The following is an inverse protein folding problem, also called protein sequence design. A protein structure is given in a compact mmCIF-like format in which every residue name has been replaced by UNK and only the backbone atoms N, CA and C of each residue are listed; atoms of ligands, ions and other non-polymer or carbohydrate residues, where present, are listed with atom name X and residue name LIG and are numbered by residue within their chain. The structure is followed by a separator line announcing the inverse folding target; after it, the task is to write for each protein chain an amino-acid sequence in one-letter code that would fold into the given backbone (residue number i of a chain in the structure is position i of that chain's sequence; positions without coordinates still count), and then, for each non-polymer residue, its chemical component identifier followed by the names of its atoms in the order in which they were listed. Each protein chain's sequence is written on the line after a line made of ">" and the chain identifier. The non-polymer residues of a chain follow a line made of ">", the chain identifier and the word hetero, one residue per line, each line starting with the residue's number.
data_IF_540486921050
#
_entry.id   IF_540486921050
#
_cell.length_a   1.000
_cell.length_b   1.000
_cell.length_c   1.000
_cell.angle_alpha   90.00
_cell.angle_beta   90.00
_cell.angle_gamma   90.00
#
_symmetry.space_group_name_H-M   'P 1'
#
loop_
_entity.id
_entity.type
_entity.pdbx_description
1 polymer ?
#
# COMPACT_ATOMS: atom_id res chain seq x y z
N UNK A 1 -5.38 27.45 -14.75
CA UNK A 1 -4.21 27.21 -13.43
C UNK A 1 -2.88 27.10 -14.27
N UNK A 2 -2.38 28.22 -13.60
CA UNK A 2 -0.86 28.11 -14.58
C UNK A 2 -0.35 27.00 -13.70
N UNK A 3 0.38 26.16 -14.94
CA UNK A 3 1.43 25.06 -13.93
C UNK A 3 2.35 25.68 -13.15
N UNK A 4 3.23 26.57 -13.62
CA UNK A 4 4.16 26.79 -13.08
C UNK A 4 4.30 27.56 -11.65
N UNK A 5 3.00 27.81 -11.46
CA UNK A 5 2.49 28.90 -9.84
C UNK A 5 1.99 27.12 -9.17
N UNK A 6 1.59 26.75 -10.04
CA UNK A 6 1.49 25.52 -8.93
C UNK A 6 2.22 24.56 -8.49
N UNK A 7 3.24 24.30 -9.80
CA UNK A 7 4.50 23.29 -9.11
C UNK A 7 5.31 24.55 -7.74
N UNK A 8 5.25 25.61 -8.26
CA UNK A 8 6.21 26.24 -6.67
C UNK A 8 5.46 26.28 -5.95
N UNK A 9 4.03 26.18 -5.65
CA UNK A 9 3.18 25.99 -4.21
C UNK A 9 3.35 23.94 -4.01
N UNK A 10 3.47 23.14 -4.53
CA UNK A 10 3.71 22.25 -4.50
C UNK A 10 5.04 21.76 -3.85
N UNK A 11 5.83 22.08 -4.32
CA UNK A 11 7.01 22.23 -4.01
C UNK A 11 7.43 22.90 -2.62
N UNK A 12 6.74 24.03 -2.05
CA UNK A 12 6.40 25.18 -1.21
C UNK A 12 6.25 24.04 -0.33
N UNK A 13 4.93 23.32 -0.43
CA UNK A 13 4.14 22.60 0.53
C UNK A 13 5.15 20.87 1.18
N UNK A 14 5.91 21.01 0.55
CA UNK A 14 7.21 19.84 1.08
C UNK A 14 7.77 20.28 2.16
N UNK A 15 8.14 19.00 2.91
CA UNK A 15 8.46 19.12 4.68
C UNK A 15 9.99 19.36 4.52
N UNK A 16 10.80 18.91 3.42
CA UNK A 16 12.48 19.45 2.81
C UNK A 16 12.20 19.92 1.53
N UNK A 17 13.54 20.54 1.13
CA UNK A 17 14.17 20.70 0.00
C UNK A 17 14.02 20.03 -1.09
N UNK A 18 13.62 19.69 -1.86
CA UNK A 18 13.61 18.81 -3.39
C UNK A 18 14.31 18.88 -4.52
N UNK A 19 14.84 17.92 -4.29
CA UNK A 19 15.52 17.38 -5.46
C UNK A 19 15.83 17.78 -7.15
N UNK A 20 16.25 17.57 -7.66
CA UNK A 20 16.29 17.94 -9.42
C UNK A 20 15.42 16.97 -9.96
N UNK A 21 15.33 15.88 -9.60
CA UNK A 21 14.15 14.83 -9.82
C UNK A 21 13.25 14.94 -9.45
N UNK A 22 12.75 15.14 -8.18
CA UNK A 22 11.23 15.51 -7.22
C UNK A 22 10.85 16.99 -7.81
N UNK A 23 11.47 17.98 -8.20
CA UNK A 23 11.21 19.26 -8.90
C UNK A 23 10.64 18.93 -10.58
N UNK A 24 11.39 18.21 -11.09
CA UNK A 24 11.00 17.57 -12.55
C UNK A 24 9.40 16.62 -12.23
N UNK A 25 9.30 15.85 -11.54
CA UNK A 25 8.03 15.35 -11.64
C UNK A 25 7.20 16.04 -10.94
N UNK A 26 7.38 17.33 -10.03
CA UNK A 26 6.30 17.95 -9.48
C UNK A 26 5.66 18.94 -10.34
N UNK A 27 6.56 19.52 -11.96
CA UNK A 27 6.63 20.03 -12.91
C UNK A 27 5.77 19.58 -13.54
N UNK A 28 5.70 18.11 -13.76
CA UNK A 28 4.88 17.19 -14.74
C UNK A 28 3.42 17.15 -14.57
N UNK A 29 3.70 16.61 -12.90
CA UNK A 29 2.35 16.59 -12.29
C UNK A 29 1.45 18.02 -12.45
N UNK A 30 2.25 19.04 -11.90
CA UNK A 30 1.29 20.55 -12.34
C UNK A 30 1.03 20.27 -13.79
N UNK A 31 1.64 20.28 -14.74
CA UNK A 31 1.21 20.39 -16.33
C UNK A 31 0.08 19.22 -16.30
N UNK A 32 -0.03 18.49 -16.23
CA UNK A 32 -0.93 17.24 -15.80
C UNK A 32 -2.21 17.84 -15.12
N UNK A 33 -2.14 18.47 -13.69
CA UNK A 33 -3.01 18.71 -13.60
C UNK A 33 -3.85 20.26 -14.12
N UNK A 34 -2.59 21.13 -14.39
CA UNK A 34 -3.35 22.78 -14.99
C UNK A 34 -4.17 22.41 -16.56
N UNK A 35 -3.63 20.67 -17.40
CA UNK A 35 -4.17 21.18 -18.75
C UNK A 35 -5.77 20.90 -19.06
N UNK A 36 -6.03 21.85 -20.10
CA UNK A 36 -7.68 21.69 -20.41
C UNK A 36 -7.88 20.23 -20.26
N UNK A 37 -9.25 20.43 -20.30
CA UNK A 37 -9.95 18.89 -20.10
C UNK A 37 -9.75 18.09 -21.41
N UNK A 38 -9.18 16.86 -21.05
CA UNK A 38 -9.22 15.84 -22.22
C UNK A 38 -9.60 14.52 -21.58
N UNK A 39 -10.55 13.87 -22.08
CA UNK A 39 -10.60 12.63 -21.69
C UNK A 39 -9.79 11.60 -21.56
N UNK A 40 -9.58 10.38 -20.48
CA UNK A 40 -8.80 9.19 -20.72
C UNK A 40 -7.43 9.75 -20.57
N UNK A 41 -7.03 10.65 -19.48
CA UNK A 41 -5.63 11.27 -19.40
C UNK A 41 -4.93 10.32 -17.85
N UNK A 42 -4.09 9.79 -17.49
CA UNK A 42 -3.42 9.30 -17.26
C UNK A 42 -1.89 9.64 -16.63
N UNK A 43 -1.78 10.09 -15.17
CA UNK A 43 -0.28 10.38 -15.04
C UNK A 43 0.31 9.02 -14.08
N UNK A 44 1.22 8.64 -14.09
CA UNK A 44 1.95 7.09 -13.34
C UNK A 44 3.28 7.31 -13.05
N UNK A 45 2.83 7.92 -11.63
CA UNK A 45 4.13 7.78 -10.63
C UNK A 45 4.49 6.48 -9.94
N UNK A 46 5.90 6.49 -10.47
CA UNK A 46 6.97 5.48 -10.28
C UNK A 46 7.98 5.52 -9.48
N UNK A 47 8.14 5.33 -8.51
CA UNK A 47 9.22 5.43 -7.61
C UNK A 47 9.58 4.63 -5.97
N UNK A 48 10.68 4.23 -6.08
CA UNK A 48 11.27 3.15 -4.98
C UNK A 48 11.15 3.77 -3.37
N UNK A 49 11.17 2.93 -2.77
CA UNK A 49 10.98 3.47 -0.99
C UNK A 49 11.99 4.55 -1.01
N UNK A 50 11.55 5.57 -0.05
CA UNK A 50 12.71 6.23 0.69
C UNK A 50 12.83 7.54 -0.34
N UNK A 51 12.25 7.31 -1.80
CA UNK A 51 12.03 8.34 -2.46
C UNK A 51 11.13 9.60 -2.62
N UNK A 52 10.45 9.79 -1.53
CA UNK A 52 9.80 10.67 -1.09
C UNK A 52 8.38 11.08 -2.03
N UNK A 53 8.14 9.77 -2.65
CA UNK A 53 6.52 9.53 -3.29
C UNK A 53 5.25 10.29 -2.28
N UNK A 54 5.04 9.75 -1.08
CA UNK A 54 4.10 10.37 0.19
C UNK A 54 4.35 11.32 0.39
N UNK A 55 5.58 11.85 0.23
CA UNK A 55 5.76 13.53 1.07
C UNK A 55 5.09 14.26 -0.09
N UNK A 56 5.28 13.96 -1.38
CA UNK A 56 5.36 14.24 -2.35
C UNK A 56 3.77 14.22 -2.92
N UNK A 57 2.84 13.09 -2.60
CA UNK A 57 1.81 13.27 -2.88
C UNK A 57 1.15 13.92 -1.67
N UNK A 58 1.34 14.05 -0.58
CA UNK A 58 0.67 14.77 0.33
C UNK A 58 0.69 16.25 0.04
N UNK A 59 1.62 16.91 -0.12
CA UNK A 59 1.73 18.01 -0.85
C UNK A 59 1.15 18.78 -2.04
N UNK A 60 0.68 17.52 -2.92
CA UNK A 60 0.32 17.78 -4.13
C UNK A 60 -1.82 17.52 -4.04
N UNK A 61 -1.97 17.14 -2.81
CA UNK A 61 -3.20 16.36 -2.22
C UNK A 61 -3.49 18.65 -1.46
N UNK A 62 -2.61 18.71 -0.06
CA UNK A 62 -2.69 19.89 0.24
C UNK A 62 -2.97 21.43 -0.86
N UNK A 63 -1.93 21.25 -2.27
CA UNK A 63 -1.90 22.71 -2.76
C UNK A 63 -3.41 22.21 -4.18
N UNK A 64 -3.77 21.46 -4.06
CA UNK A 64 -5.33 20.80 -5.00
C UNK A 64 -6.76 21.70 -3.84
N UNK A 65 -6.34 20.98 -2.58
CA UNK A 65 -7.46 21.36 -1.72
C UNK A 65 -7.56 23.21 -1.88
N UNK A 66 -6.35 23.45 -1.14
CA UNK A 66 -6.18 25.10 -1.09
C UNK A 66 -7.04 26.06 -2.40
N UNK A 67 -6.83 25.26 -3.36
CA UNK A 67 -6.89 25.85 -4.67
C UNK A 67 -8.24 25.57 -5.31
N UNK A 68 -9.10 24.95 -4.44
CA UNK A 68 -10.52 23.98 -4.08
C UNK A 68 -10.26 23.00 -5.40
N UNK A 69 -9.57 22.40 -6.03
CA UNK A 69 -9.86 21.26 -6.24
C UNK A 69 -9.72 19.94 -5.76
N UNK A 70 -10.92 19.43 -5.83
CA UNK A 70 -11.08 18.38 -5.21
C UNK A 70 -10.57 16.98 -5.56
N UNK A 71 -9.45 16.49 -4.23
CA UNK A 71 -8.70 15.36 -4.72
C UNK A 71 -9.69 14.27 -3.87
N UNK A 72 -9.50 12.96 -4.78
CA UNK A 72 -10.58 11.94 -4.46
C UNK A 72 -9.15 10.69 -3.86
N UNK A 73 -8.57 10.42 -2.97
CA UNK A 73 -7.74 9.31 -2.45
C UNK A 73 -8.09 8.21 -2.30
N UNK A 74 -7.13 6.81 -3.03
CA UNK A 74 -7.55 5.64 -2.76
C UNK A 74 -6.55 4.99 -2.69
N UNK A 75 -6.38 3.58 -2.29
CA UNK A 75 -5.52 2.29 -2.54
C UNK A 75 -6.22 1.01 -2.44
N UNK A 76 -5.55 -0.18 -3.36
CA UNK A 76 -6.13 -1.08 -3.13
C UNK A 76 -6.74 -1.86 -1.77
N UNK A 77 -6.30 -1.46 -0.61
CA UNK A 77 -6.37 -2.20 0.31
C UNK A 77 -6.44 -1.34 1.70
N UNK A 78 -7.18 -1.40 2.84
CA UNK A 78 -7.72 -0.85 3.81
C UNK A 78 -6.88 -0.18 4.54
N UNK A 79 -6.09 -1.03 4.90
CA UNK A 79 -4.43 -0.46 5.50
C UNK A 79 -3.88 0.45 4.73
N UNK A 80 -3.48 0.41 3.45
CA UNK A 80 -2.91 1.69 2.55
C UNK A 80 -3.80 2.60 2.34
N UNK A 81 -5.11 2.52 1.92
CA UNK A 81 -6.02 3.92 2.69
C UNK A 81 -6.16 4.20 3.71
N UNK A 82 -5.61 3.57 4.91
CA UNK A 82 -5.30 4.40 6.10
C UNK A 82 -4.22 5.15 6.26
N UNK A 83 -3.05 4.60 5.89
CA UNK A 83 -1.66 4.93 5.47
C UNK A 83 -1.51 6.36 4.71
N UNK A 84 -2.43 6.27 3.72
CA UNK A 84 -2.49 7.29 2.96
C UNK A 84 -2.70 8.33 3.79
N UNK A 85 -4.33 8.31 4.30
CA UNK A 85 -5.29 9.61 5.05
C UNK A 85 -3.98 9.83 5.43
N UNK A 86 -3.56 9.15 6.26
CA UNK A 86 -2.50 9.51 7.90
C UNK A 86 -1.06 11.21 7.06
N UNK A 87 -0.68 10.13 6.15
CA UNK A 87 0.38 10.90 5.51
C UNK A 87 0.29 12.18 4.28
N UNK A 88 -1.27 12.29 4.15
CA UNK A 88 -2.32 13.15 3.13
C UNK A 88 -3.16 14.28 3.94
N UNK A 89 -2.33 14.70 5.28
CA UNK A 89 -2.62 15.67 6.16
C UNK A 89 -4.30 14.85 6.77
N UNK A 90 -4.75 14.14 7.09
CA UNK A 90 -6.03 13.32 7.83
C UNK A 90 -7.30 13.50 6.59
N UNK A 91 -6.98 13.58 5.19
CA UNK A 91 -7.89 13.57 4.25
C UNK A 91 -8.39 12.30 4.12
N UNK A 92 -9.80 11.97 3.75
CA UNK A 92 -10.05 10.65 3.83
C UNK A 92 -9.75 10.03 2.80
N UNK A 93 -9.41 8.68 3.02
CA UNK A 93 -9.16 8.24 1.47
C UNK A 93 -9.63 6.70 1.62
N UNK A 94 -10.14 5.97 0.59
CA UNK A 94 -10.96 5.07 0.07
C UNK A 94 -9.91 3.98 -0.04
N UNK A 95 -10.71 2.98 0.18
CA UNK A 95 -10.71 1.72 -1.02
C UNK A 95 -11.51 1.72 -2.15
N UNK A 96 -10.36 0.92 -3.47
CA UNK A 96 -10.49 0.95 -4.58
C UNK A 96 -12.08 0.50 -4.13
N UNK A 97 -12.28 -0.46 -4.11
CA UNK A 97 -13.47 -0.88 -4.34
C UNK A 97 -14.71 -0.16 -3.49
N UNK A 98 -14.42 0.19 -2.10
CA UNK A 98 -15.28 1.14 -1.62
C UNK A 98 -15.76 2.37 -2.30
N UNK A 99 -15.29 2.98 -3.20
CA UNK A 99 -15.21 3.95 -3.77
C UNK A 99 -15.85 3.94 -5.17
N UNK A 100 -15.75 2.78 -5.60
CA UNK A 100 -15.74 3.04 -7.49
C UNK A 100 -17.09 1.83 -7.33
N UNK A 101 -17.75 0.82 -6.40
CA UNK A 101 -18.53 -0.02 -6.42
C UNK A 101 -20.22 0.18 -5.23
N UNK A 102 -21.00 -0.20 -5.64
CA UNK A 102 -22.19 0.24 -4.73
C UNK A 102 -22.21 -0.86 -3.44
N UNK A 103 -22.43 -0.73 -2.62
CA UNK A 103 -22.29 -1.95 -1.29
C UNK A 103 -23.85 -2.02 -1.50
N UNK A 104 -23.74 -3.23 -1.66
CA UNK A 104 -24.89 -4.37 -1.97
C UNK A 104 -25.63 -4.36 -0.22
N UNK A 105 -26.52 -3.75 0.01
CA UNK A 105 -27.11 -4.00 1.19
C UNK A 105 -28.23 -5.07 1.17
N UNK A 106 -28.70 -5.96 2.25
CA UNK A 106 -29.66 -6.29 2.33
C UNK A 106 -29.71 -8.04 1.64
N UNK A 107 -30.51 -9.02 1.21
CA UNK A 107 -30.56 -10.22 0.67
C UNK A 107 -29.03 -10.53 -0.49
N UNK A 108 -29.65 -8.91 -1.25
CA UNK A 108 -28.23 -8.57 -2.77
C UNK A 108 -26.77 -9.16 -2.20
N UNK A 109 -26.52 -8.99 -0.90
CA UNK A 109 -25.07 -9.01 -0.26
C UNK A 109 -24.80 -10.60 -0.18
N UNK A 110 -25.77 -11.12 0.09
CA UNK A 110 -25.74 -12.80 0.75
C UNK A 110 -25.69 -13.54 -0.67
N UNK A 111 -26.25 -13.00 -1.50
CA UNK A 111 -26.27 -13.83 -3.16
C UNK A 111 -24.69 -13.99 -3.76
N UNK A 112 -23.83 -13.38 -3.43
CA UNK A 112 -22.66 -12.80 -3.93
C UNK A 112 -22.45 -12.29 -5.42
N UNK A 113 -23.31 -11.68 -5.74
CA UNK A 113 -23.48 -11.41 -7.11
C UNK A 113 -22.05 -10.24 -6.94
N UNK A 114 -21.58 -10.18 -8.78
CA UNK A 114 -20.61 -9.22 -9.05
C UNK A 114 -20.75 -7.70 -8.64
N UNK A 115 -19.55 -7.36 -8.25
CA UNK A 115 -20.06 -5.71 -7.73
C UNK A 115 -20.60 -5.12 -8.54
N UNK A 116 -21.54 -4.30 -8.57
CA UNK A 116 -21.68 -3.37 -9.27
C UNK A 116 -21.13 -1.84 -9.18
N UNK A 117 -20.91 -1.08 -10.45
CA UNK A 117 -19.75 0.18 -10.94
C UNK A 117 -21.44 1.03 -10.03
N UNK A 118 -20.55 1.87 -9.22
CA UNK A 118 -21.17 3.09 -8.49
C UNK A 118 -20.99 4.03 -9.64
N UNK A 119 -22.45 5.20 -10.04
CA UNK A 119 -22.65 6.08 -10.74
C UNK A 119 -21.11 7.63 -10.07
N UNK A 120 -20.32 7.81 -10.97
CA UNK A 120 -19.59 9.08 -10.53
C UNK A 120 -20.39 10.22 -10.54
N UNK A 121 -20.38 11.12 -9.42
CA UNK A 121 -20.86 12.00 -9.45
C UNK A 121 -19.82 13.43 -9.75
N UNK A 122 -18.50 12.78 -9.63
CA UNK A 122 -17.54 14.17 -8.97
C UNK A 122 -17.08 14.52 -10.79
N UNK A 123 -17.44 16.30 -10.40
CA UNK A 123 -16.55 17.04 -11.33
C UNK A 123 -15.57 18.02 -11.14
N UNK A 124 -14.19 17.83 -11.81
CA UNK A 124 -13.51 18.44 -11.92
C UNK A 124 -12.26 17.77 -10.83
N UNK A 125 -12.29 16.42 -10.69
CA UNK A 125 -11.76 15.80 -9.49
C UNK A 125 -10.11 15.39 -9.82
N UNK A 126 -9.72 15.04 -9.24
CA UNK A 126 -8.20 14.62 -9.45
C UNK A 126 -8.32 13.24 -8.49
N UNK A 127 -8.68 12.04 -8.79
CA UNK A 127 -8.60 10.72 -8.61
C UNK A 127 -7.06 10.07 -8.15
N UNK A 128 -6.31 9.75 -7.07
CA UNK A 128 -5.04 9.60 -6.47
C UNK A 128 -5.02 8.21 -6.11
N UNK A 129 -4.57 7.43 -6.73
CA UNK A 129 -4.65 6.13 -5.95
C UNK A 129 -2.95 5.75 -5.50
N UNK A 130 -2.45 5.40 -4.66
CA UNK A 130 -1.44 5.07 -4.10
C UNK A 130 -1.41 3.38 -4.05
N UNK A 131 -0.12 3.06 -3.77
CA UNK A 131 0.01 1.96 -3.97
C UNK A 131 -0.36 0.96 -5.26
N UNK A 132 -0.36 2.01 -6.20
CA UNK A 132 -1.29 0.93 -7.45
C UNK A 132 -0.71 -0.72 -8.13
N UNK A 133 0.73 -0.54 -7.87
CA UNK A 133 1.23 -1.84 -7.96
C UNK A 133 0.95 -2.65 -7.48
N UNK A 134 0.23 -3.18 -6.91
CA UNK A 134 -1.13 -3.96 -6.17
C UNK A 134 -1.96 -4.04 -6.71
N UNK A 135 -2.24 -3.63 -7.81
CA UNK A 135 -3.38 -4.21 -8.86
C UNK A 135 -3.34 -4.93 -10.09
N UNK A 136 -3.62 -6.31 -9.64
CA UNK A 136 -3.56 -6.98 -11.15
C UNK A 136 -4.41 -6.98 -11.91
N UNK A 137 -4.47 -7.96 -12.87
CA UNK A 137 -5.10 -7.79 -13.98
C UNK A 137 -6.80 -7.98 -13.91
N UNK A 138 -6.55 -9.11 -13.42
CA UNK A 138 -8.14 -9.76 -13.35
C UNK A 138 -8.16 -10.24 -11.16
N UNK A 139 -8.81 -10.29 -10.37
CA UNK A 139 -9.17 -10.84 -9.46
C UNK A 139 -10.02 -12.29 -9.93
N UNK A 140 -10.27 -13.08 -8.66
CA UNK A 140 -10.30 -15.02 -8.83
C UNK A 140 -11.60 -15.14 -9.32
N UNK A 141 -12.08 -14.05 -9.84
CA UNK A 141 -14.05 -14.00 -10.59
C UNK A 141 -13.52 -13.77 -11.80
N UNK A 142 -12.47 -13.29 -12.35
CA UNK A 142 -12.21 -12.72 -13.66
C UNK A 142 -12.61 -11.01 -13.97
N UNK A 143 -12.81 -10.21 -12.58
CA UNK A 143 -13.38 -8.98 -12.90
C UNK A 143 -11.69 -8.37 -13.10
N UNK A 144 -11.84 -6.79 -13.57
CA UNK A 144 -10.24 -6.24 -13.64
C UNK A 144 -10.90 -5.11 -12.96
N UNK A 145 -10.18 -5.31 -11.79
CA UNK A 145 -10.53 -3.88 -11.10
C UNK A 145 -9.75 -2.36 -11.34
N UNK A 146 -8.63 -2.49 -12.52
CA UNK A 146 -8.02 -1.42 -13.56
C UNK A 146 -8.89 -0.99 -14.38
N UNK A 147 -10.33 -1.72 -14.86
CA UNK A 147 -10.64 -1.42 -15.95
C UNK A 147 -12.28 -0.62 -15.39
N UNK A 148 -12.49 -1.16 -14.51
CA UNK A 148 -13.88 -0.57 -13.98
C UNK A 148 -13.51 0.54 -12.96
N UNK A 149 -12.10 0.72 -12.61
CA UNK A 149 -11.23 2.39 -11.64
C UNK A 149 -11.67 3.19 -13.27
N UNK A 150 -10.72 2.24 -14.03
CA UNK A 150 -10.79 3.58 -16.13
C UNK A 150 -12.34 4.20 -16.04
N UNK A 151 -13.31 3.16 -16.21
CA UNK A 151 -14.38 3.71 -16.38
C UNK A 151 -15.14 4.48 -15.23
N UNK A 152 -15.10 4.19 -13.95
CA UNK A 152 -15.30 4.57 -13.17
C UNK A 152 -14.99 6.47 -12.86
N UNK A 153 -13.83 6.41 -13.25
CA UNK A 153 -13.18 7.91 -12.57
C UNK A 153 -13.78 8.84 -14.41
N UNK A 154 -13.35 8.12 -15.39
CA UNK A 154 -13.77 9.05 -16.93
C UNK A 154 -15.00 9.29 -17.02
N UNK A 155 -16.18 8.66 -17.12
CA UNK A 155 -17.40 8.71 -16.51
C UNK A 155 -17.79 10.18 -15.81
N UNK A 156 -17.00 10.45 -14.85
CA UNK A 156 -17.28 11.25 -13.87
C UNK A 156 -16.53 13.03 -15.05
N UNK A 157 -17.55 14.18 -14.85
CA UNK A 157 -16.77 15.66 -15.44
C UNK A 157 -15.33 16.11 -15.73
N UNK A 158 -14.32 15.51 -16.52
CA UNK A 158 -13.19 16.22 -16.25
C UNK A 158 -12.78 16.00 -15.14
N UNK A 159 -12.85 14.33 -14.94
CA UNK A 159 -11.89 13.92 -13.66
C UNK A 159 -10.66 13.18 -14.30
N UNK A 160 -9.78 12.87 -13.85
CA UNK A 160 -7.85 12.95 -13.52
C UNK A 160 -7.90 11.76 -12.92
N UNK A 161 -7.18 10.87 -13.70
CA UNK A 161 -6.28 9.77 -12.65
C UNK A 161 -5.19 9.81 -12.47
N UNK A 162 -4.12 9.72 -11.52
CA UNK A 162 -3.34 9.60 -10.94
C UNK A 162 -2.59 8.01 -10.03
N UNK A 163 -2.09 7.37 -10.74
CA UNK A 163 -1.60 6.02 -10.10
C UNK A 163 -0.36 5.99 -9.87
N UNK A 164 0.25 5.80 -8.21
CA UNK A 164 1.32 6.10 -7.79
C UNK A 164 1.75 4.52 -7.44
N UNK A 165 2.96 3.90 -7.90
CA UNK A 165 3.27 2.87 -7.05
C UNK A 165 4.94 2.41 -7.11
N UNK A 166 5.24 1.13 -6.87
CA UNK A 166 6.66 1.02 -6.77
C UNK A 166 6.92 -0.20 -7.95
N UNK A 167 7.75 -0.27 -8.91
CA UNK A 167 7.60 -1.46 -9.67
C UNK A 167 8.66 -2.36 -9.29
N UNK A 168 9.02 -1.81 -7.85
CA UNK A 168 10.41 -3.11 -7.50
C UNK A 168 9.77 -3.88 -5.91
N UNK A 169 8.61 -3.48 -5.66
CA UNK A 169 7.76 -4.00 -5.02
C UNK A 169 7.17 -5.77 -5.61
N UNK A 170 6.70 -6.25 -4.75
CA UNK A 170 6.23 -7.54 -5.04
C UNK A 170 4.72 -7.20 -6.20
N UNK A 171 5.13 -7.98 -7.74
CA UNK A 171 3.79 -7.75 -8.11
C UNK A 171 2.58 -8.45 -7.72
N UNK A 172 1.39 -8.19 -8.22
CA UNK A 172 -0.10 -8.54 -7.77
C UNK A 172 0.35 -10.79 -7.81
N UNK A 173 -0.59 -11.05 -7.53
CA UNK A 173 -0.18 -12.47 -7.87
C UNK A 173 -0.54 -13.33 -8.90
N UNK A 174 0.62 -14.08 -9.55
CA UNK A 174 0.00 -14.45 -10.65
C UNK A 174 1.09 -13.54 -11.55
N UNK A 175 1.63 -12.21 -11.79
CA UNK A 175 1.74 -11.71 -12.36
C UNK A 175 3.20 -11.33 -12.33
N UNK A 176 3.89 -10.73 -13.26
CA UNK A 176 5.56 -10.14 -13.22
C UNK A 176 5.57 -8.64 -13.48
N UNK A 177 4.32 -8.09 -13.12
CA UNK A 177 4.05 -6.69 -13.17
C UNK A 177 2.92 -6.19 -12.91
N UNK A 178 1.98 -5.31 -12.37
CA UNK A 178 1.35 -4.56 -12.29
C UNK A 178 0.83 -4.02 -13.71
N UNK A 179 -0.33 -4.10 -14.09
CA UNK A 179 -0.91 -3.54 -15.62
C UNK A 179 -1.14 -2.06 -15.36
N UNK A 180 -1.41 -1.50 -13.90
CA UNK A 180 -1.49 -0.14 -13.47
C UNK A 180 -0.88 0.55 -13.61
N UNK A 181 0.75 0.16 -13.29
CA UNK A 181 2.29 0.71 -13.45
C UNK A 181 2.83 0.18 -14.80
N UNK A 182 2.05 -0.68 -15.79
CA UNK A 182 2.70 -0.85 -17.03
C UNK A 182 2.08 0.45 -18.01
N UNK A 183 2.68 1.14 -18.47
CA UNK A 183 2.20 2.58 -19.44
C UNK A 183 1.70 1.68 -20.93
N UNK A 184 2.42 0.91 -21.64
CA UNK A 184 1.81 0.12 -22.60
C UNK A 184 0.89 -0.30 -22.33
N UNK A 185 0.25 -1.41 -21.58
CA UNK A 185 -1.45 -1.79 -21.10
C UNK A 185 -2.29 -0.53 -21.06
N UNK A 186 -1.94 0.47 -20.15
CA UNK A 186 -2.60 1.51 -20.12
C UNK A 186 -3.12 2.54 -21.01
N UNK A 187 -2.02 2.63 -22.70
CA UNK A 187 -1.93 3.00 -24.01
C UNK A 187 -2.96 2.05 -24.55
N UNK A 188 -3.11 0.73 -24.47
CA UNK A 188 -4.01 -0.38 -24.93
C UNK A 188 -5.32 -0.38 -24.09
N UNK A 189 -5.68 0.01 -23.41
CA UNK A 189 -6.97 0.19 -22.34
C UNK A 189 -7.47 1.79 -23.00
N UNK A 190 -6.85 2.27 -24.07
CA UNK A 190 -6.96 4.11 -24.79
C UNK A 190 -6.76 5.30 -23.81
N UNK A 191 -5.84 5.08 -22.93
CA UNK A 191 -5.20 5.67 -21.99
C UNK A 191 -4.34 6.79 -22.54
N UNK A 192 -4.31 8.19 -22.50
CA UNK A 192 -2.96 8.64 -22.97
C UNK A 192 -1.87 9.00 -21.64
N UNK A 193 -0.76 8.35 -21.87
CA UNK A 193 -0.22 8.08 -20.41
C UNK A 193 0.70 8.84 -20.47
N UNK A 194 1.12 10.11 -19.02
CA UNK A 194 1.86 10.36 -18.72
C UNK A 194 2.66 9.91 -17.30
N UNK A 195 4.48 9.32 -17.69
CA UNK A 195 4.92 8.95 -17.20
C UNK A 195 5.86 9.60 -16.33
N UNK A 196 6.25 9.15 -15.21
CA UNK A 196 7.63 9.78 -14.10
C UNK A 196 8.25 8.39 -13.23
N UNK A 197 9.11 9.13 -12.80
CA UNK A 197 10.22 7.98 -12.31
C UNK A 197 10.99 8.89 -10.90
N UNK A 198 11.12 8.03 -10.16
CA UNK A 198 11.73 8.80 -8.52
C UNK A 198 12.57 7.68 -8.37
N UNK A 199 13.96 7.65 -8.45
CA UNK A 199 14.92 6.67 -8.26
C UNK A 199 15.60 7.09 -7.33
N UNK A 200 15.93 8.51 -6.95
CA UNK A 200 16.88 9.22 -5.77
C UNK A 200 16.28 8.82 -4.50
N UNK A 201 16.86 8.24 -3.28
CA UNK A 201 16.84 8.14 -2.32
C UNK A 201 17.38 9.41 -1.63
N UNK A 202 16.39 10.19 -0.23
CA UNK A 202 16.80 11.08 0.42
C UNK A 202 18.18 10.58 0.80
N UNK A 203 19.14 11.85 1.14
CA UNK A 203 20.57 11.71 1.62
C UNK A 203 21.39 11.38 2.92
N UNK A 204 19.81 11.07 3.46
CA UNK A 204 19.98 10.61 4.76
C UNK A 204 20.56 8.92 5.08
N UNK A 205 20.46 8.49 3.68
CA UNK A 205 20.80 6.83 3.88
C UNK A 205 21.75 6.22 3.75
N UNK A 206 23.03 7.06 3.20
CA UNK A 206 24.11 6.87 3.07
C UNK A 206 24.91 5.55 4.49
N UNK A 207 24.67 5.53 5.33
CA UNK A 207 25.22 4.49 6.55
C UNK A 207 24.19 3.55 6.17
N UNK A 208 22.75 3.20 6.19
CA UNK A 208 21.79 2.42 6.29
C UNK A 208 21.97 0.97 5.05
N UNK A 209 22.53 0.02 5.68
CA UNK A 209 22.71 -1.16 5.08
C UNK A 209 21.63 -2.26 4.07
N UNK A 210 20.95 -1.58 5.09
CA UNK A 210 19.38 -1.70 4.64
C UNK A 210 19.14 -1.02 2.92
N UNK A 211 19.37 0.17 2.90
CA UNK A 211 19.00 0.71 1.81
C UNK A 211 20.31 0.56 1.18
N UNK A 212 21.26 0.10 1.56
CA UNK A 212 22.51 0.15 0.30
C UNK A 212 22.19 -1.21 0.03
N UNK A 213 21.62 -2.42 0.28
CA UNK A 213 21.51 -3.90 0.00
C UNK A 213 19.96 -3.86 -0.99
N UNK A 214 18.89 -2.79 -0.66
CA UNK A 214 18.25 -2.61 -1.07
C UNK A 214 18.10 -2.05 -2.59
N UNK A 215 19.56 -0.84 -2.73
CA UNK A 215 19.71 -0.35 -4.05
C UNK A 215 20.28 -1.18 -5.06
N UNK A 216 21.37 -2.08 -4.56
CA UNK A 216 22.01 -3.19 -5.41
C UNK A 216 21.21 -4.52 -5.38
N UNK A 217 19.94 -4.70 -4.81
CA UNK A 217 19.05 -5.63 -5.60
C UNK A 217 18.10 -4.46 -6.59
N UNK A 218 17.86 -3.74 -6.60
CA UNK A 218 16.99 -2.90 -7.82
C UNK A 218 17.83 -2.67 -8.80
N UNK A 219 19.12 -2.29 -8.62
CA UNK A 219 19.86 -2.49 -10.01
C UNK A 219 20.02 -4.22 -10.62
N UNK A 220 20.35 -4.99 -10.15
CA UNK A 220 20.16 -6.21 -10.21
C UNK A 220 18.94 -7.09 -11.05
N UNK A 221 17.94 -5.92 -10.50
CA UNK A 221 16.26 -6.50 -10.71
C UNK A 221 16.10 -5.53 -12.62
N UNK A 222 16.63 -4.36 -12.70
CA UNK A 222 17.33 -3.51 -13.75
C UNK A 222 18.01 -4.46 -14.74
N UNK A 223 19.18 -5.09 -14.62
CA UNK A 223 19.98 -5.88 -15.09
C UNK A 223 19.18 -7.11 -16.10
N UNK A 224 18.55 -8.04 -15.11
CA UNK A 224 17.69 -8.99 -14.99
C UNK A 224 16.82 -8.76 -16.58
N UNK A 225 15.86 -7.73 -15.93
CA UNK A 225 15.13 -7.28 -17.54
C UNK A 225 15.49 -6.66 -18.61
N UNK A 226 16.91 -6.30 -18.72
CA UNK A 226 17.57 -6.20 -19.62
C UNK A 226 17.97 -7.29 -20.56
N UNK A 227 18.43 -8.43 -19.75
CA UNK A 227 19.26 -9.53 -20.07
C UNK A 227 18.23 -9.52 -21.09
N UNK A 228 19.05 -10.54 -22.24
CA UNK A 228 18.13 -11.36 -22.90
C UNK A 228 17.65 -13.09 -22.24
N UNK A 229 16.66 -13.56 -22.99
CA UNK A 229 16.16 -14.75 -22.22
C UNK A 229 17.10 -16.24 -23.04
N UNK A 230 17.20 -16.48 -21.16
CA UNK A 230 18.59 -17.32 -21.34
C UNK A 230 19.56 -17.43 -20.34
N UNK A 231 19.97 -16.16 -20.79
CA UNK A 231 21.07 -15.58 -19.11
C UNK A 231 20.13 -15.04 -17.71
N UNK A 232 20.90 -16.15 -17.39
CA UNK A 232 20.45 -15.14 -15.87
C UNK A 232 21.70 -14.62 -15.05
N UNK A 233 21.49 -12.87 -14.64
CA UNK A 233 22.56 -12.49 -13.85
C UNK A 233 23.03 -12.73 -12.31
N UNK A 234 23.55 -12.84 -11.67
CA UNK A 234 23.96 -13.48 -10.15
C UNK A 234 23.36 -12.46 -9.77
N UNK A 235 22.38 -13.51 -8.50
CA UNK A 235 21.98 -12.54 -7.70
C UNK A 235 22.75 -11.85 -6.65
N UNK A 236 23.07 -10.70 -6.37
CA UNK A 236 23.60 -10.09 -5.40
C UNK A 236 23.81 -10.09 -4.03
N UNK A 237 24.69 -10.86 -3.62
CA UNK A 237 25.31 -11.55 -2.19
C UNK A 237 24.76 -10.07 -1.28
N UNK A 238 24.18 -10.22 0.23
CA UNK A 238 23.49 -9.16 0.62
C UNK A 238 25.35 -8.95 1.52
N UNK A 239 25.70 -7.23 1.25
CA UNK A 239 26.55 -6.76 2.23
C UNK A 239 26.19 -6.46 3.86
N UNK A 240 26.90 -7.06 4.71
CA UNK A 240 26.66 -6.41 6.65
C UNK A 240 27.80 -5.71 6.98
N UNK A 241 28.72 -5.77 6.30
CA UNK A 241 30.07 -5.18 6.71
C UNK A 241 30.28 -3.70 6.80
N UNK A 242 30.30 -3.10 7.78
CA UNK A 242 30.22 -1.83 7.67
C UNK A 242 29.20 -0.95 8.06
N UNK A 243 27.70 -2.22 8.43
CA UNK A 243 26.29 -1.82 8.38
C UNK A 243 26.36 -2.04 10.02
N UNK A 244 25.59 -1.34 11.39
CA UNK A 244 24.59 -1.73 12.07
C UNK A 244 23.46 -1.62 12.09
N UNK A 245 22.81 -1.94 11.15
CA UNK A 245 21.19 -2.39 10.99
C UNK A 245 21.08 -3.63 9.68
N UNK A 246 22.45 -4.10 9.90
CA UNK A 246 22.31 -5.52 8.52
C UNK A 246 23.04 -6.49 9.54
N UNK A 247 22.24 -7.62 9.81
CA UNK A 247 23.38 -8.94 10.47
C UNK A 247 22.43 -9.98 10.37
N UNK A 248 23.31 -10.90 9.44
CA UNK A 248 23.19 -12.48 9.24
C UNK A 248 23.55 -13.10 10.54
N UNK A 249 21.93 -13.69 10.82
CA UNK A 249 21.97 -15.12 11.74
C UNK A 249 21.45 -16.43 11.15
N UNK A 250 22.09 -17.09 12.12
CA UNK A 250 21.84 -18.67 11.75
C UNK A 250 20.36 -19.23 12.12
N UNK A 251 20.05 -19.85 11.47
CA UNK A 251 18.67 -20.08 11.79
C UNK A 251 18.56 -20.77 13.80
N UNK A 252 19.55 -21.43 14.04
CA UNK A 252 19.78 -21.93 15.33
C UNK A 252 19.58 -21.21 16.21
N UNK A 253 20.54 -19.77 16.33
CA UNK A 253 20.07 -18.69 17.09
C UNK A 253 19.19 -17.75 16.97
N UNK A 254 17.98 -18.20 16.24
CA UNK A 254 16.83 -17.06 16.24
C UNK A 254 15.80 -17.08 16.92
N UNK A 255 15.67 -18.09 17.90
CA UNK A 255 14.78 -18.04 18.96
C UNK A 255 15.39 -17.08 19.89
N UNK A 256 16.85 -17.28 20.09
CA UNK A 256 17.26 -15.97 21.24
C UNK A 256 17.09 -14.63 20.52
N UNK A 257 17.37 -14.53 19.80
CA UNK A 257 17.83 -12.94 19.04
C UNK A 257 16.39 -12.83 19.01
N UNK A 258 15.31 -13.74 18.85
CA UNK A 258 13.59 -13.18 19.35
C UNK A 258 13.35 -13.12 20.36
N UNK A 259 13.63 -13.95 21.09
CA UNK A 259 13.20 -13.45 22.73
C UNK A 259 14.06 -11.78 23.35
N UNK A 260 15.14 -11.57 22.51
CA UNK A 260 15.99 -10.49 23.22
C UNK A 260 15.18 -9.52 22.35
N UNK A 261 14.84 -9.49 21.51
CA UNK A 261 14.42 -8.35 20.43
C UNK A 261 12.52 -8.27 21.35
N UNK A 262 12.05 -9.13 21.85
CA UNK A 262 10.49 -8.90 22.52
C UNK A 262 10.76 -8.73 23.63
N UNK A 263 11.89 -8.70 24.15
CA UNK A 263 12.31 -8.53 25.79
C UNK A 263 12.43 -6.90 25.93
N UNK A 264 13.41 -6.41 25.18
CA UNK A 264 14.14 -4.85 24.80
C UNK A 264 13.14 -4.13 24.13
N UNK A 265 12.21 -4.35 22.84
CA UNK A 265 11.36 -3.46 22.72
C UNK A 265 10.33 -2.71 23.21
N UNK A 266 10.06 -1.73 23.30
CA UNK A 266 9.10 -1.12 23.89
C UNK A 266 7.61 -1.17 23.94
N UNK A 267 7.64 -1.27 23.12
CA UNK A 267 5.91 -2.29 22.38
C UNK A 267 6.91 -3.70 22.45
N UNK A 268 7.43 -4.40 22.66
CA UNK A 268 7.87 -6.01 22.82
C UNK A 268 7.17 -6.85 21.27
N UNK A 269 6.19 -7.36 21.13
CA UNK A 269 6.44 -8.33 20.21
C UNK A 269 5.97 -7.16 18.96
N UNK A 270 5.43 -6.42 19.39
CA UNK A 270 4.79 -5.56 18.10
C UNK A 270 6.09 -4.49 16.83
N UNK A 271 6.92 -4.66 17.92
CA UNK A 271 8.47 -3.94 17.50
C UNK A 271 8.92 -4.54 16.41
N UNK A 272 8.64 -6.22 16.14
CA UNK A 272 9.24 -7.08 15.50
C UNK A 272 8.44 -7.86 14.25
N UNK A 273 8.91 -8.03 13.29
CA UNK A 273 8.17 -8.44 11.88
C UNK A 273 9.20 -9.68 11.49
N UNK A 274 8.86 -11.19 11.53
CA UNK A 274 9.38 -12.30 10.97
C UNK A 274 8.57 -12.20 9.37
N UNK A 275 9.13 -12.02 8.25
CA UNK A 275 8.79 -11.93 7.06
C UNK A 275 9.77 -13.59 6.52
N UNK A 276 8.30 -14.25 6.18
CA UNK A 276 8.32 -15.71 5.29
C UNK A 276 8.39 -15.55 4.08
N UNK A 277 8.38 -17.06 3.14
CA UNK A 277 8.33 -16.65 1.88
C UNK A 277 6.81 -17.64 1.60
N UNK A 278 5.81 -18.31 2.92
CA UNK A 278 4.76 -18.59 2.71
C UNK A 278 3.59 -18.30 3.47
N UNK A 279 2.30 -18.01 3.76
CA UNK A 279 1.51 -18.46 4.65
C UNK A 279 1.86 -20.26 5.46
N UNK A 280 2.43 -20.95 4.94
CA UNK A 280 2.25 -22.12 5.61
C UNK A 280 3.51 -22.34 6.70
N UNK A 281 4.71 -21.76 5.88
CA UNK A 281 6.11 -21.26 7.16
C UNK A 281 5.59 -20.24 7.96
N UNK A 282 4.80 -19.18 8.08
CA UNK A 282 4.58 -18.04 8.85
C UNK A 282 3.63 -18.77 9.86
N UNK A 283 2.67 -19.56 9.48
CA UNK A 283 2.09 -20.64 10.60
C UNK A 283 3.22 -21.21 11.45
N UNK A 284 3.87 -21.99 10.39
CA UNK A 284 5.14 -22.79 11.36
C UNK A 284 5.55 -21.68 12.73
N UNK A 285 5.97 -20.57 11.70
CA UNK A 285 6.95 -19.89 12.36
C UNK A 285 6.47 -19.14 14.05
N UNK A 286 4.72 -18.92 13.19
CA UNK A 286 4.25 -18.13 14.28
C UNK A 286 3.69 -20.00 15.48
N UNK A 287 3.51 -20.73 15.46
CA UNK A 287 3.51 -22.20 16.41
C UNK A 287 4.44 -21.81 17.35
N UNK A 288 5.89 -22.30 16.55
CA UNK A 288 6.91 -22.04 17.43
C UNK A 288 7.24 -20.77 18.45
N UNK A 289 7.26 -19.38 17.80
CA UNK A 289 7.22 -18.26 18.27
C UNK A 289 6.28 -18.45 19.60
N UNK A 290 4.86 -18.68 19.17
CA UNK A 290 4.41 -19.05 20.77
C UNK A 290 4.54 -19.58 21.81
N UNK A 291 4.83 -21.13 21.46
CA UNK A 291 4.78 -22.13 22.13
C UNK A 291 6.45 -21.94 22.69
N UNK A 292 7.85 -21.55 22.37
CA UNK A 292 8.61 -21.53 22.86
C UNK A 292 9.61 -20.04 23.03
N UNK A 293 9.14 -19.16 22.37
CA UNK A 293 9.73 -17.84 22.96
C UNK A 293 8.69 -17.04 23.69
N UNK A 294 7.09 -17.11 23.67
CA UNK A 294 6.29 -16.52 24.37
C UNK A 294 5.65 -17.61 25.42
N UNK A 295 5.86 -18.75 25.14
CA UNK A 295 5.21 -19.78 26.35
C UNK A 295 3.96 -19.81 26.41
N UNK A 296 2.92 -19.62 25.12
CA UNK A 296 1.68 -19.27 25.06
C UNK A 296 1.09 -21.36 24.46
N UNK A 297 0.16 -21.47 25.43
CA UNK A 297 -0.05 -23.08 24.89
C UNK A 297 -1.38 -23.13 24.28
N UNK A 298 -2.50 -21.84 24.75
CA UNK A 298 -2.95 -22.19 24.00
C UNK A 298 -3.42 -21.47 22.83
N UNK A 299 -4.60 -21.84 21.62
CA UNK A 299 -4.90 -21.58 20.78
C UNK A 299 -4.57 -20.25 20.10
N UNK A 300 -5.52 -19.17 21.27
CA UNK A 300 -5.76 -17.90 21.55
C UNK A 300 -5.13 -17.05 22.63
N UNK A 301 -4.76 -16.35 23.33
CA UNK A 301 -3.92 -16.20 24.31
C UNK A 301 -3.87 -14.08 24.58
N UNK A 302 -4.32 -13.79 26.03
CA UNK A 302 -4.04 -12.62 25.77
C UNK A 302 -2.70 -11.75 25.41
N UNK A 303 -2.40 -10.83 24.91
CA UNK A 303 -1.46 -10.41 24.41
C UNK A 303 -1.36 -11.04 23.25
N UNK A 304 -2.05 -12.04 22.28
CA UNK A 304 -1.96 -12.58 21.38
C UNK A 304 -2.15 -10.96 20.13
N UNK A 305 -1.47 -11.10 18.74
CA UNK A 305 -1.33 -10.03 18.15
C UNK A 305 -2.08 -10.71 17.10
N UNK A 306 -2.93 -10.09 15.92
CA UNK A 306 -3.62 -10.66 14.78
C UNK A 306 -4.11 -9.79 14.38
N UNK A 307 -3.76 -10.67 12.91
CA UNK A 307 -3.99 -9.65 11.43
C UNK A 307 -5.74 -10.11 10.80
N UNK A 308 -6.00 -8.84 10.86
CA UNK A 308 -7.40 -8.78 10.62
C UNK A 308 -7.15 -9.36 8.45
N UNK A 309 -8.24 -10.38 8.29
CA UNK A 309 -7.67 -11.00 6.76
C UNK A 309 -9.22 -10.35 5.62
N UNK A 310 -10.00 -10.00 6.77
CA UNK A 310 -11.05 -8.90 5.68
C UNK A 310 -11.74 -7.90 6.00
N UNK A 311 -12.06 -7.09 5.31
CA UNK A 311 -12.45 -5.46 5.38
C UNK A 311 -13.92 -5.74 6.31
N UNK A 312 -14.17 -5.09 7.37
CA UNK A 312 -15.09 -4.50 7.98
C UNK A 312 -15.68 -3.54 7.98
N UNK A 313 -17.34 -3.07 8.03
CA UNK A 313 -17.54 -2.30 7.77
C UNK A 313 -18.78 -2.05 8.90
N UNK A 314 -18.85 -1.24 9.71
CA UNK A 314 -19.80 -1.30 10.83
C UNK A 314 -21.01 -0.71 10.21
N UNK A 315 -22.42 -1.71 10.36
CA UNK A 315 -23.92 -1.54 9.79
C UNK A 315 -24.41 -0.49 10.67
N UNK A 316 -23.87 -0.85 12.54
CA UNK A 316 -25.02 -0.35 13.33
C UNK A 316 -23.76 0.43 14.29
N UNK A 317 -23.80 0.40 15.17
CA UNK A 317 -23.50 1.47 16.49
C UNK A 317 -21.39 1.08 15.92
N UNK A 318 -21.05 2.37 15.76
CA UNK A 318 -19.04 2.08 15.54
C UNK A 318 -18.60 2.39 16.84
N UNK A 319 -16.92 1.55 17.56
CA UNK A 319 -16.43 1.84 18.21
C UNK A 319 -16.06 3.26 17.80
N UNK A 320 -15.97 3.85 19.21
CA UNK A 320 -15.21 5.21 19.34
C UNK A 320 -14.22 5.22 18.61
N UNK A 321 -13.53 6.53 17.66
CA UNK A 321 -12.84 6.66 16.99
C UNK A 321 -12.49 5.23 16.17
N UNK A 322 -12.91 4.52 15.00
CA UNK A 322 -13.09 3.21 14.48
C UNK A 322 -14.00 3.60 13.06
N UNK A 323 -13.96 3.84 12.04
CA UNK A 323 -14.60 3.79 11.45
C UNK A 323 -14.81 2.78 10.62
N UNK A 324 -14.00 1.59 10.59
CA UNK A 324 -13.90 0.22 9.68
C UNK A 324 -12.94 -0.35 10.13
N UNK A 325 -12.79 -1.68 10.16
CA UNK A 325 -11.74 -2.19 10.83
C UNK A 325 -11.27 -2.98 8.77
N UNK A 326 -9.83 -2.82 8.43
CA UNK A 326 -9.09 -2.96 7.37
C UNK A 326 -8.72 -4.26 7.11
N UNK A 327 -8.65 -5.09 6.38
CA UNK A 327 -7.83 -5.96 5.83
C UNK A 327 -6.16 -5.65 6.11
N UNK A 328 -5.81 -6.18 6.92
CA UNK A 328 -4.01 -5.90 7.23
C UNK A 328 -3.58 -4.91 8.32
N UNK A 329 -5.23 -4.70 9.17
CA UNK A 329 -4.54 -3.83 10.19
C UNK A 329 -4.24 -4.94 11.43
N UNK A 330 -3.15 -4.49 12.35
CA UNK A 330 -2.74 -5.42 13.55
C UNK A 330 -3.45 -5.24 14.94
N UNK A 331 -3.67 -6.31 15.49
CA UNK A 331 -4.78 -5.61 16.73
C UNK A 331 -4.45 -7.02 18.06
N UNK A 332 -4.60 -6.61 19.30
CA UNK A 332 -3.89 -6.79 20.13
C UNK A 332 -4.91 -7.94 20.73
N UNK A 333 -4.97 -9.11 20.90
CA UNK A 333 -5.96 -9.57 22.04
C UNK A 333 -6.29 -9.17 23.33
N UNK A 334 -6.66 -8.15 23.82
CA UNK A 334 -6.76 -7.52 25.56
C UNK A 334 -7.82 -8.93 26.19
N UNK A 335 -8.37 -9.66 26.33
CA UNK A 335 -9.50 -10.68 26.58
C UNK A 335 -9.83 -11.93 25.81
N UNK A 336 -10.30 -13.10 26.53
CA UNK A 336 -10.77 -13.88 25.33
C UNK A 336 -12.18 -14.22 26.38
N UNK A 337 -12.94 -14.35 26.34
CA UNK A 337 -14.01 -14.94 26.99
C UNK A 337 -14.48 -15.96 26.82
N UNK A 338 -14.26 -16.62 25.41
CA UNK A 338 -14.90 -17.95 25.31
C UNK A 338 -15.00 -18.39 24.13
N UNK A 339 -14.42 -19.64 23.48
CA UNK A 339 -14.73 -20.35 22.35
C UNK A 339 -15.63 -21.58 21.94
N UNK A 340 -16.15 -21.38 20.82
CA UNK A 340 -17.22 -22.27 20.39
C UNK A 340 -16.91 -22.62 18.93
N UNK A 341 -17.70 -23.89 18.85
CA UNK A 341 -17.29 -24.54 17.46
C UNK A 341 -19.19 -24.62 17.26
N UNK A 342 -19.15 -23.77 15.55
CA UNK A 342 -20.55 -24.08 14.93
C UNK A 342 -20.01 -24.25 13.55
N UNK A 343 -20.90 -25.51 12.62
CA UNK A 343 -20.71 -25.22 11.40
C UNK A 343 -19.35 -25.41 11.16
N UNK A 344 -18.87 -26.72 12.10
CA UNK A 344 -17.41 -26.82 11.71
C UNK A 344 -16.05 -25.91 11.45
N UNK A 345 -16.74 -24.47 12.35
CA UNK A 345 -15.79 -23.48 12.30
C UNK A 345 -15.51 -23.47 13.54
N UNK A 346 -14.69 -22.67 14.05
CA UNK A 346 -14.13 -22.56 15.43
C UNK A 346 -14.15 -20.59 15.53
N UNK A 347 -14.85 -20.60 16.69
CA UNK A 347 -14.92 -18.92 17.12
C UNK A 347 -14.54 -18.53 18.51
N UNK A 348 -14.13 -17.48 18.67
CA UNK A 348 -13.71 -16.75 20.16
C UNK A 348 -14.32 -15.39 20.28
N UNK A 349 -14.72 -15.23 21.10
CA UNK A 349 -15.38 -13.76 21.51
C UNK A 349 -14.36 -13.24 22.85
N UNK A 350 -13.68 -12.05 21.86
CA UNK A 350 -12.93 -11.53 22.50
C UNK A 350 -12.78 -9.93 22.59
N UNK A 351 -12.08 -9.37 23.30
CA UNK A 351 -11.72 -7.99 23.41
C UNK A 351 -10.46 -7.59 22.69
N UNK A 352 -10.67 -6.91 21.34
CA UNK A 352 -9.69 -6.65 20.35
C UNK A 352 -9.10 -4.76 21.16
N UNK A 353 -7.61 -4.60 21.46
CA UNK A 353 -6.91 -3.11 21.12
C UNK A 353 -6.76 -2.49 20.10
N UNK A 354 -7.14 -2.11 19.48
CA UNK A 354 -6.10 -1.00 17.99
C UNK A 354 -5.48 -0.42 18.33
N UNK A 355 -4.10 -0.82 17.38
CA UNK A 355 -3.18 0.71 17.90
C UNK A 355 -3.78 2.09 17.48
N UNK A 356 -3.30 3.19 18.20
CA UNK A 356 -3.23 4.18 17.79
C UNK A 356 -3.37 4.98 16.01
N UNK A 357 -4.26 5.26 15.70
CA UNK A 357 -4.47 5.69 15.11
C UNK A 357 -3.03 6.53 13.72
#
# INVERSE_FOLDING_TARGET
>A
MNDKEFAAEVLTALPYTANDQQVAVVAALARFCAAPPQPERVFVLNGYAGTGKTSLTGALVRTLEARKRRAILMAPTGRAAKVFSANSGGHAAFTIHRKIYRHAFGADAERGGPPMPAENKHRDAVFIVDEASMIGACDERGTSLLDDLIQYVYSGYNCRLILIGDTAQLPPVGEERSPAMNPSVLRGLGLKVTSATLTETARQAADSGILFNATRLRRAMALVAATPKGLTPPVPKLRTAGFDDVTIVEGEDLPEILTGAYDNAENGVADSILITRSNRRAAEYNAGIRGQVLYREEELARGDMLIVSRNHYFTGAKPRGIEFVANGDIVTVEQVYGTEARYGLRFADVRLAFPPP
#
